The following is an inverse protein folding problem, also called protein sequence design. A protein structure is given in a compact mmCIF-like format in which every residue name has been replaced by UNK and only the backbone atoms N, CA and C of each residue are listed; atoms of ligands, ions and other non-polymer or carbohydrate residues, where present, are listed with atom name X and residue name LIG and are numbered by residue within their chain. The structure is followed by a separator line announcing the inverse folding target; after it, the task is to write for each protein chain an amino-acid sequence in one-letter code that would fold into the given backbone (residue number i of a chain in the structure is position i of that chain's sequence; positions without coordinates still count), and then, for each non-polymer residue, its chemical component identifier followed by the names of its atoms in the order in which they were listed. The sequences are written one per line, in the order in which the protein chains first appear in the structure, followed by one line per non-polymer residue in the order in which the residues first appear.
data_IF_888145979441
#
_entry.id   IF_888145979441
#
_cell.length_a   1.000
_cell.length_b   1.000
_cell.length_c   1.000
_cell.angle_alpha   90.00
_cell.angle_beta   90.00
_cell.angle_gamma   90.00
#
_symmetry.space_group_name_H-M   'P 1'
#
loop_
_entity.id
_entity.type
_entity.pdbx_description
1 polymer ?
#
# COMPACT_ATOMS: atom_id res chain seq x y z
N UNK A 1 -0.92 7.08 -11.79
CA UNK A 1 -1.70 6.11 -10.47
C UNK A 1 -0.85 5.26 -10.11
N UNK A 2 -0.16 4.92 -9.38
CA UNK A 2 0.19 3.92 -8.83
C UNK A 2 -0.81 3.25 -7.66
N UNK A 3 -1.81 2.52 -7.74
CA UNK A 3 -2.49 1.82 -6.95
C UNK A 3 -1.54 1.43 -5.51
N UNK A 4 -2.08 2.33 -4.05
CA UNK A 4 -1.90 1.01 -2.98
C UNK A 4 -1.78 -0.21 -2.54
N UNK A 5 -0.96 -1.05 -2.52
CA UNK A 5 -0.87 -2.27 -2.66
C UNK A 5 -0.86 -2.70 -0.60
N UNK A 6 -1.15 -3.86 -0.30
CA UNK A 6 -0.68 -4.58 0.79
C UNK A 6 0.96 -4.32 0.87
N UNK A 7 1.39 -5.06 -0.09
CA UNK A 7 2.76 -4.64 0.12
C UNK A 7 3.64 -3.37 0.35
N UNK A 8 2.85 -2.54 -0.39
CA UNK A 8 3.50 -0.87 0.05
C UNK A 8 2.91 -0.59 1.56
N UNK A 9 1.89 -1.20 1.96
CA UNK A 9 1.35 -1.35 3.56
C UNK A 9 2.28 -1.87 4.14
N UNK A 10 2.56 -2.77 4.14
CA UNK A 10 3.40 -3.48 5.11
C UNK A 10 4.96 -2.93 5.04
N UNK A 11 5.45 -2.45 4.03
CA UNK A 11 7.17 -1.85 3.76
C UNK A 11 6.49 -0.55 4.52
N UNK A 12 5.91 0.14 4.62
CA UNK A 12 5.68 1.08 5.15
C UNK A 12 5.81 1.55 6.86
N UNK A 13 4.90 -0.17 6.90
CA UNK A 13 5.26 -0.21 8.86
C UNK A 13 6.79 -0.73 9.30
N UNK A 14 7.12 -0.98 8.10
CA UNK A 14 8.68 -1.42 8.61
C UNK A 14 9.65 -0.47 8.45
N UNK A 15 9.49 0.33 7.70
CA UNK A 15 10.07 1.87 7.77
C UNK A 15 9.97 2.79 8.57
N UNK A 16 8.71 2.63 8.55
CA UNK A 16 8.29 3.58 10.26
C UNK A 16 8.99 2.90 11.45
N UNK A 17 8.99 1.78 11.76
CA UNK A 17 9.38 1.26 12.82
C UNK A 17 11.05 1.54 12.96
N UNK A 18 12.00 1.06 11.34
CA UNK A 18 13.08 1.40 11.29
C UNK A 18 13.66 2.89 11.52
N UNK A 19 12.43 3.80 11.09
CA UNK A 19 12.81 5.50 11.06
C UNK A 19 12.84 5.71 12.37
N UNK A 20 12.27 4.77 13.40
CA UNK A 20 12.47 5.58 14.64
C UNK A 20 13.90 5.20 15.25
N UNK A 21 14.75 5.00 14.90
CA UNK A 21 16.19 4.80 15.08
C UNK A 21 16.35 4.31 16.62
N UNK A 22 15.91 2.90 16.71
CA UNK A 22 15.83 2.55 18.45
C UNK A 22 17.39 2.33 18.52
N UNK A 23 17.49 2.61 19.55
CA UNK A 23 19.03 2.22 20.41
C UNK A 23 19.11 1.77 21.71
N UNK A 24 19.50 0.53 22.27
CA UNK A 24 19.35 0.00 23.56
C UNK A 24 20.83 0.02 23.66
N UNK A 25 20.87 -0.08 25.14
CA UNK A 25 22.19 -0.40 26.22
C UNK A 25 22.77 -1.14 26.50
N UNK A 26 24.12 -2.04 25.75
CA UNK A 26 24.59 -2.96 25.88
C UNK A 26 25.75 -3.18 26.70
N UNK A 27 26.37 -4.63 27.59
CA UNK A 27 27.59 -4.19 27.56
C UNK A 27 28.89 -4.03 27.00
N UNK A 28 28.83 -3.68 25.61
CA UNK A 28 29.45 -2.77 24.74
C UNK A 28 29.49 -1.29 24.30
N UNK A 29 28.14 -0.85 25.00
CA UNK A 29 27.83 0.33 24.72
C UNK A 29 25.97 0.36 24.26
N UNK A 30 26.17 1.79 23.06
CA UNK A 30 25.17 1.70 22.83
C UNK A 30 25.14 1.56 21.30
N UNK A 31 23.89 0.55 20.87
CA UNK A 31 23.96 -0.38 19.53
C UNK A 31 22.34 -0.25 19.06
N UNK A 32 22.18 0.54 17.80
CA UNK A 32 20.68 0.28 16.98
C UNK A 32 20.29 -1.15 17.21
N UNK A 33 19.41 -1.44 17.71
CA UNK A 33 18.33 -2.47 17.48
C UNK A 33 17.85 -2.90 15.83
N UNK A 34 18.14 -3.90 15.77
CA UNK A 34 17.91 -4.43 14.29
C UNK A 34 16.08 -4.96 14.14
N UNK A 35 15.71 -4.16 13.18
CA UNK A 35 13.94 -4.42 13.28
C UNK A 35 14.07 -5.17 11.78
N UNK A 36 13.26 -6.28 12.03
CA UNK A 36 13.37 -7.03 11.18
C UNK A 36 11.41 -7.47 10.97
N UNK A 37 11.27 -8.04 9.52
CA UNK A 37 10.02 -8.74 9.63
C UNK A 37 9.86 -9.90 9.43
N UNK A 38 8.93 -10.42 10.66
CA UNK A 38 9.01 -11.78 10.71
C UNK A 38 7.48 -12.46 10.50
N UNK A 39 7.55 -12.68 9.25
CA UNK A 39 6.78 -13.68 8.35
C UNK A 39 7.00 -14.83 8.83
N UNK A 40 6.24 -16.08 8.28
CA UNK A 40 6.04 -17.54 8.63
C UNK A 40 7.52 -17.77 7.32
N UNK A 41 7.38 -17.38 6.38
CA UNK A 41 8.50 -17.44 5.25
C UNK A 41 9.98 -17.19 5.24
N UNK A 42 10.53 -16.21 6.64
CA UNK A 42 11.10 -15.42 7.16
C UNK A 42 12.26 -16.26 8.18
N UNK A 43 11.37 -16.91 8.66
CA UNK A 43 11.54 -17.71 10.17
C UNK A 43 12.78 -19.04 9.14
N UNK A 44 12.79 -19.43 7.96
CA UNK A 44 13.86 -20.40 7.25
C UNK A 44 14.74 -19.35 6.74
N UNK A 45 14.49 -17.89 6.52
CA UNK A 45 15.96 -17.34 5.80
C UNK A 45 16.59 -16.69 7.49
N UNK A 46 16.10 -16.04 7.92
CA UNK A 46 16.61 -15.79 9.85
C UNK A 46 17.22 -16.82 10.34
N UNK A 47 17.28 -18.16 9.89
CA UNK A 47 18.16 -19.38 10.36
C UNK A 47 19.95 -18.81 9.92
N UNK A 48 19.71 -18.14 8.60
CA UNK A 48 21.36 -17.97 8.09
C UNK A 48 21.38 -17.08 8.03
N UNK A 49 20.82 -15.67 8.53
CA UNK A 49 21.63 -14.78 8.56
C UNK A 49 22.20 -13.96 9.76
N UNK A 50 23.68 -14.17 9.67
CA UNK A 50 25.05 -13.98 10.56
C UNK A 50 24.87 -12.85 11.62
N UNK A 51 23.65 -11.66 11.02
CA UNK A 51 23.76 -10.42 11.49
C UNK A 51 22.78 -10.30 13.09
N UNK A 52 21.41 -11.32 12.86
CA UNK A 52 20.84 -11.71 13.92
C UNK A 52 21.08 -12.81 14.96
N UNK A 53 21.86 -13.45 14.58
CA UNK A 53 22.30 -14.82 15.28
C UNK A 53 23.89 -14.92 15.55
N UNK A 54 24.00 -15.20 16.80
CA UNK A 54 25.53 -15.35 17.24
C UNK A 54 26.17 -16.63 16.57
N UNK A 55 27.56 -16.42 16.80
CA UNK A 55 28.39 -18.39 16.13
C UNK A 55 27.87 -19.76 16.82
N UNK A 56 26.72 -19.33 17.95
CA UNK A 56 26.11 -21.14 18.64
C UNK A 56 24.52 -20.90 17.54
N UNK A 57 24.18 -19.89 16.72
CA UNK A 57 23.25 -19.71 16.20
C UNK A 57 22.07 -19.66 17.20
N UNK A 58 22.09 -19.12 17.98
CA UNK A 58 21.36 -18.12 19.03
C UNK A 58 20.84 -16.73 18.37
N UNK A 59 19.58 -16.10 19.19
CA UNK A 59 19.36 -14.85 18.44
C UNK A 59 19.75 -13.88 19.34
N UNK A 60 20.50 -12.81 18.64
CA UNK A 60 21.10 -11.75 19.41
C UNK A 60 19.98 -10.49 19.79
N UNK A 61 20.26 -10.19 21.09
CA UNK A 61 19.11 -9.27 21.73
C UNK A 61 19.72 -8.40 22.19
N UNK A 62 19.21 -6.79 21.99
CA UNK A 62 17.79 -6.36 21.60
C UNK A 62 17.02 -6.93 20.30
N UNK A 63 16.01 -7.25 19.99
CA UNK A 63 15.65 -7.59 18.19
C UNK A 63 14.14 -7.25 18.38
N UNK A 64 13.62 -6.26 17.12
CA UNK A 64 12.23 -5.98 17.07
C UNK A 64 12.07 -6.70 15.70
N UNK A 65 10.85 -7.36 16.36
CA UNK A 65 10.22 -8.05 15.07
C UNK A 65 8.58 -7.20 15.07
N UNK A 66 8.47 -6.64 13.58
CA UNK A 66 7.12 -6.94 13.06
C UNK A 66 6.42 -8.11 11.97
N UNK A 67 5.20 -8.18 12.78
CA UNK A 67 4.32 -9.36 11.97
C UNK A 67 3.00 -8.72 11.94
N UNK A 68 2.52 -8.90 10.51
CA UNK A 68 1.11 -8.57 10.12
C UNK A 68 0.56 -9.54 10.67
N UNK A 69 -0.49 -9.38 11.81
CA UNK A 69 -1.97 -10.28 12.60
C UNK A 69 -2.87 -10.46 11.54
N UNK A 70 -3.56 -9.39 10.75
CA UNK A 70 -4.49 -9.64 9.98
C UNK A 70 -4.55 -8.44 9.23
N UNK A 71 -5.82 -8.66 8.65
CA UNK A 71 -6.31 -7.77 7.62
C UNK A 71 -7.65 -7.75 7.22
N UNK A 72 -8.46 -6.71 7.97
CA UNK A 72 -10.23 -6.47 8.14
C UNK A 72 -10.09 -5.50 6.81
N UNK A 73 -11.66 -5.54 6.58
CA UNK A 73 -11.97 -5.13 5.28
C UNK A 73 -13.21 -3.97 6.54
N UNK A 74 -12.82 -2.65 6.35
CA UNK A 74 -13.26 -1.71 7.05
C UNK A 74 -14.77 -1.65 6.34
N UNK A 75 -15.79 -1.76 6.85
CA UNK A 75 -17.28 -1.57 5.76
C UNK A 75 -17.55 -0.41 6.59
N UNK A 76 -17.20 0.41 7.33
CA UNK A 76 -17.61 1.47 8.04
C UNK A 76 -17.00 2.98 6.94
N UNK A 77 -15.19 2.79 6.75
CA UNK A 77 -14.93 3.85 6.01
C UNK A 77 -15.68 3.30 4.58
N UNK A 78 -16.47 3.08 4.53
CA UNK A 78 -17.15 3.61 2.90
C UNK A 78 -17.37 4.64 2.41
N UNK A 79 -16.10 5.07 1.31
CA UNK A 79 -15.98 6.49 0.76
C UNK A 79 -17.52 6.52 0.03
N UNK A 80 -18.12 8.21 0.35
CA UNK A 80 -19.46 8.47 0.13
C UNK A 80 -19.81 8.18 -1.04
N UNK A 81 -19.99 7.16 -1.52
CA UNK A 81 -20.25 6.81 -2.69
C UNK A 81 -21.91 6.00 -2.98
N UNK A 82 -22.34 6.87 -3.02
CA UNK A 82 -24.29 6.89 -3.66
C UNK A 82 -23.85 6.58 -4.90
N UNK A 83 -23.49 5.65 -5.59
CA UNK A 83 -23.94 5.56 -6.89
C UNK A 83 -23.75 4.32 -7.67
N UNK A 84 -24.42 3.84 -8.44
CA UNK A 84 -24.83 2.59 -9.22
C UNK A 84 -22.92 2.55 -9.56
N UNK A 85 -22.09 2.01 -9.27
CA UNK A 85 -21.02 1.32 -10.02
C UNK A 85 -21.38 0.35 -10.75
N UNK A 86 -21.47 0.53 -11.88
CA UNK A 86 -21.51 -1.10 -13.27
C UNK A 86 -20.82 -1.61 -12.73
N UNK A 87 -20.54 -2.91 -12.90
CA UNK A 87 -20.07 -3.79 -12.64
C UNK A 87 -19.24 -3.89 -14.45
N UNK A 88 -17.87 -3.30 -14.38
CA UNK A 88 -17.20 -3.55 -15.86
C UNK A 88 -17.10 -5.04 -15.82
N UNK A 89 -16.91 -5.84 -17.16
CA UNK A 89 -16.45 -7.33 -17.07
C UNK A 89 -15.18 -7.82 -16.58
N UNK A 90 -14.56 -6.92 -15.79
CA UNK A 90 -13.31 -7.20 -15.27
C UNK A 90 -13.42 -7.39 -14.07
N UNK A 91 -13.11 -9.00 -13.66
CA UNK A 91 -12.90 -9.62 -12.47
C UNK A 91 -12.24 -8.55 -11.07
N UNK A 92 -12.47 -7.50 -10.79
CA UNK A 92 -11.80 -6.57 -9.99
C UNK A 92 -12.95 -5.85 -9.60
N UNK A 93 -13.69 -5.80 -9.60
CA UNK A 93 -14.93 -5.32 -9.01
C UNK A 93 -15.26 -3.48 -9.48
N UNK A 94 -16.18 -2.85 -9.09
CA UNK A 94 -16.71 -1.63 -9.79
C UNK A 94 -15.60 -0.68 -10.01
N UNK A 95 -15.85 0.14 -11.18
CA UNK A 95 -14.46 1.50 -11.25
C UNK A 95 -15.87 2.68 -11.61
N UNK A 96 -15.34 3.71 -11.23
CA UNK A 96 -15.60 5.13 -11.64
C UNK A 96 -15.07 5.75 -12.97
N UNK A 97 -15.69 6.17 -13.96
CA UNK A 97 -15.52 7.06 -14.70
C UNK A 97 -14.63 8.20 -14.38
N UNK A 98 -13.67 8.81 -14.34
CA UNK A 98 -13.29 9.92 -13.90
C UNK A 98 -12.86 11.12 -14.68
N UNK A 99 -12.96 10.41 -16.19
CA UNK A 99 -12.63 11.42 -17.19
C UNK A 99 -13.08 10.71 -19.20
N UNK A 100 -13.69 11.27 -19.51
CA UNK A 100 -14.01 10.92 -20.90
C UNK A 100 -13.56 12.33 -21.83
N UNK A 101 -12.54 11.66 -22.83
CA UNK A 101 -12.22 12.32 -23.95
C UNK A 101 -12.26 11.81 -25.23
N UNK A 102 -12.50 13.05 -26.32
CA UNK A 102 -12.44 12.42 -27.63
C UNK A 102 -11.36 12.07 -28.51
N UNK A 103 -11.15 11.02 -28.62
CA UNK A 103 -10.02 10.38 -28.95
C UNK A 103 -10.64 10.73 -31.15
N UNK A 104 -9.64 12.25 -31.13
CA UNK A 104 -9.93 12.54 -32.54
C UNK A 104 -9.43 11.61 -33.27
N UNK A 105 -8.17 11.35 -33.75
CA UNK A 105 -7.86 10.30 -34.79
C UNK A 105 -8.69 8.67 -34.86
N UNK A 106 -9.00 8.25 -34.37
CA UNK A 106 -9.76 7.46 -34.41
C UNK A 106 -11.59 7.95 -34.48
N UNK A 107 -11.58 9.02 -34.32
CA UNK A 107 -13.34 9.62 -35.29
C UNK A 107 -12.66 10.06 -35.87
N UNK A 108 -12.27 10.26 -36.21
CA UNK A 108 -11.47 10.44 -38.24
C UNK A 108 -11.56 9.52 -38.91
N UNK A 109 -11.19 8.59 -38.48
CA UNK A 109 -11.25 7.03 -39.38
C UNK A 109 -12.13 7.07 -39.57
N UNK A 110 -13.11 6.95 -38.46
CA UNK A 110 -14.57 6.31 -38.70
C UNK A 110 -15.10 6.77 -39.89
N UNK A 111 -14.79 8.58 -39.33
CA UNK A 111 -15.25 10.04 -40.61
C UNK A 111 -15.52 9.69 -42.04
N UNK A 112 -14.01 8.96 -42.11
CA UNK A 112 -13.27 8.99 -43.45
C UNK A 112 -13.92 7.54 -44.18
N UNK A 113 -14.12 6.22 -43.43
CA UNK A 113 -14.79 5.22 -43.78
C UNK A 113 -15.96 5.22 -44.28
N UNK A 114 -16.87 5.63 -43.32
CA UNK A 114 -18.44 6.09 -43.54
C UNK A 114 -17.93 6.98 -45.56
N UNK A 115 -17.34 7.58 -45.30
CA UNK A 115 -17.53 8.56 -46.51
C UNK A 115 -16.87 7.44 -48.44
N UNK A 116 -16.13 6.52 -47.71
CA UNK A 116 -15.40 5.63 -48.95
C UNK A 116 -16.95 4.60 -48.97
N UNK A 117 -17.38 3.72 -48.33
CA UNK A 117 -18.07 2.40 -48.16
C UNK A 117 -19.87 2.23 -48.36
N UNK A 118 -20.06 4.00 -48.76
CA UNK A 118 -21.49 3.69 -49.26
C UNK A 118 -21.54 4.17 -50.72
N UNK A 119 -21.59 3.51 -51.59
CA UNK A 119 -22.10 3.48 -52.92
C UNK A 119 -21.14 4.92 -53.51
N UNK A 120 -20.76 4.10 -54.82
CA UNK A 120 -19.88 5.37 -55.90
C UNK A 120 -20.76 6.34 -56.09
N UNK A 121 -21.80 7.06 -55.23
CA UNK A 121 -22.45 8.30 -55.76
C UNK A 121 -21.58 9.28 -54.98
N UNK A 122 -20.44 10.59 -55.58
CA UNK A 122 -20.13 11.32 -54.66
C UNK A 122 -21.29 12.21 -54.16
N UNK A 123 -22.29 12.32 -54.45
CA UNK A 123 -22.89 13.48 -53.97
C UNK A 123 -23.84 12.89 -52.76
N UNK A 124 -23.85 11.59 -52.01
CA UNK A 124 -24.34 11.12 -50.93
C UNK A 124 -23.34 10.90 -50.21
N UNK A 125 -22.88 11.97 -49.14
CA UNK A 125 -21.87 11.80 -48.09
C UNK A 125 -22.66 12.00 -46.84
N UNK A 126 -22.90 10.80 -46.67
CA UNK A 126 -24.01 10.57 -45.22
C UNK A 126 -22.83 10.57 -44.11
N UNK A 127 -22.68 12.16 -43.72
CA UNK A 127 -21.85 12.25 -42.12
C UNK A 127 -21.59 11.55 -41.24
N UNK A 128 -21.05 10.44 -40.81
CA UNK A 128 -20.82 9.82 -39.55
C UNK A 128 -21.03 10.60 -38.65
N UNK A 129 -21.37 10.81 -38.00
CA UNK A 129 -21.51 12.03 -36.80
C UNK A 129 -20.99 11.15 -35.61
N UNK A 130 -20.59 9.80 -35.37
CA UNK A 130 -20.42 8.89 -34.75
C UNK A 130 -18.91 9.78 -33.77
N UNK A 131 -18.63 9.52 -32.65
CA UNK A 131 -17.38 10.65 -31.96
C UNK A 131 -17.19 9.04 -31.15
N UNK A 132 -15.94 8.78 -31.24
CA UNK A 132 -15.17 8.08 -30.25
C UNK A 132 -14.79 8.56 -29.08
N UNK A 133 -14.90 7.94 -27.99
CA UNK A 133 -14.48 8.39 -26.86
C UNK A 133 -13.30 7.57 -26.14
N UNK A 134 -12.48 8.11 -25.48
CA UNK A 134 -11.43 7.43 -24.54
C UNK A 134 -11.97 7.65 -23.40
N UNK A 135 -12.51 6.60 -22.88
CA UNK A 135 -12.70 6.67 -21.12
C UNK A 135 -11.39 6.56 -20.29
N UNK A 136 -11.22 7.26 -19.22
CA UNK A 136 -10.31 6.84 -17.87
C UNK A 136 -11.00 6.11 -16.86
N UNK A 137 -10.92 5.17 -16.90
CA UNK A 137 -11.92 4.21 -15.23
C UNK A 137 -10.75 4.48 -14.58
N UNK A 138 -11.29 4.46 -12.94
CA UNK A 138 -10.29 4.05 -11.57
C UNK A 138 -10.79 3.26 -10.65
N UNK A 139 -10.30 2.09 -10.35
CA UNK A 139 -10.62 0.82 -9.87
C UNK A 139 -11.36 1.75 -8.70
N UNK A 140 -12.24 1.56 -8.10
CA UNK A 140 -12.98 1.45 -6.86
C UNK A 140 -11.78 1.37 -5.87
N UNK A 141 -11.43 2.45 -4.20
CA UNK A 141 -10.52 2.13 -3.39
C UNK A 141 -11.36 1.53 -2.59
N UNK A 142 -10.84 -0.03 -2.34
CA UNK A 142 -11.39 -0.50 -0.93
C UNK A 142 -10.37 -0.16 0.35
N UNK A 143 -11.31 0.13 1.40
CA UNK A 143 -10.86 0.13 2.59
C UNK A 143 -10.46 -0.68 3.42
N UNK A 144 -9.08 -0.92 4.23
CA UNK A 144 -8.57 -2.33 4.85
C UNK A 144 -7.86 -1.54 5.93
N UNK A 145 -8.64 -2.30 6.93
CA UNK A 145 -7.59 -2.04 8.24
C UNK A 145 -6.60 -3.38 8.69
N UNK A 146 -5.46 -2.59 8.66
CA UNK A 146 -4.18 -3.93 8.70
C UNK A 146 -3.71 -3.80 10.03
N UNK A 147 -3.78 -4.88 10.64
CA UNK A 147 -2.98 -4.81 12.08
C UNK A 147 -1.92 -5.51 12.39
N UNK A 148 -0.83 -4.26 12.65
CA UNK A 148 0.71 -5.28 13.49
C UNK A 148 0.84 -5.71 14.79
N UNK A 149 1.61 -6.76 15.17
CA UNK A 149 2.07 -6.56 16.44
C UNK A 149 3.36 -6.47 16.11
N UNK A 150 4.00 -5.27 17.00
CA UNK A 150 5.61 -4.92 17.40
C UNK A 150 6.04 -5.74 18.40
N UNK A 151 6.37 -6.70 18.04
CA UNK A 151 7.39 -7.72 19.49
C UNK A 151 8.79 -6.91 19.93
N UNK A 152 9.09 -6.54 20.68
CA UNK A 152 10.25 -6.15 21.32
C UNK A 152 10.60 -7.33 21.97
N UNK A 153 11.95 -7.66 22.21
CA UNK A 153 12.77 -9.09 22.82
C UNK A 153 14.35 -8.52 23.18
N UNK A 154 14.09 -8.30 24.57
CA UNK A 154 15.14 -7.44 25.26
C UNK A 154 15.84 -9.11 26.20
N UNK A 155 16.77 -8.79 26.45
CA UNK A 155 17.71 -9.39 28.31
C UNK A 155 17.44 -8.67 29.08
N UNK A 156 16.97 -7.59 28.85
CA UNK A 156 17.14 -6.71 30.28
C UNK A 156 15.84 -5.77 29.99
N UNK A 157 15.36 -5.34 31.41
CA UNK A 157 14.09 -4.92 31.98
C UNK A 157 14.40 -3.78 31.51
N UNK A 158 15.93 -3.21 31.41
CA UNK A 158 16.06 -1.56 30.78
C UNK A 158 15.33 -1.38 29.78
N UNK A 159 16.02 -2.25 28.84
CA UNK A 159 16.47 -2.40 27.54
C UNK A 159 14.62 -1.87 26.88
N UNK A 160 14.20 -2.62 27.60
CA UNK A 160 12.75 -3.05 27.19
C UNK A 160 11.96 -1.47 27.73
N UNK A 161 12.29 -0.98 28.48
CA UNK A 161 12.02 0.36 28.99
C UNK A 161 12.72 1.33 27.87
N UNK A 162 13.61 1.60 27.71
CA UNK A 162 14.21 2.45 26.50
C UNK A 162 13.66 2.04 25.57
N UNK A 163 13.32 1.34 24.98
CA UNK A 163 12.82 0.63 23.56
C UNK A 163 11.48 0.75 23.41
N UNK A 164 10.67 0.86 24.52
CA UNK A 164 8.91 1.24 24.29
C UNK A 164 8.77 2.65 24.70
N UNK A 165 9.78 3.94 25.33
CA UNK A 165 9.29 5.31 25.18
C UNK A 165 8.99 5.98 24.01
N UNK A 166 9.84 5.20 23.53
CA UNK A 166 9.32 6.00 21.69
C UNK A 166 8.02 5.76 21.04
N UNK A 167 7.39 4.28 21.36
CA UNK A 167 6.18 4.10 20.93
C UNK A 167 5.03 4.87 21.71
N UNK A 168 5.42 5.48 23.08
CA UNK A 168 4.69 5.47 23.96
C UNK A 168 4.36 7.18 24.22
N UNK A 169 5.78 7.80 23.26
CA UNK A 169 5.25 9.38 23.47
C UNK A 169 5.41 10.27 22.34
N UNK A 170 5.90 9.48 20.64
CA UNK A 170 5.78 9.70 19.87
C UNK A 170 4.74 10.02 19.47
N UNK A 171 3.18 9.34 19.60
CA UNK A 171 2.02 9.21 18.63
C UNK A 171 1.51 10.95 19.76
N UNK A 172 2.31 11.21 20.52
CA UNK A 172 1.43 12.51 21.37
C UNK A 172 0.17 12.12 22.44
N UNK A 173 -0.81 13.09 22.17
CA UNK A 173 -2.36 12.77 22.74
C UNK A 173 -3.52 12.11 21.96
N UNK A 174 -2.94 12.12 20.88
CA UNK A 174 -4.11 11.50 19.80
C UNK A 174 -3.68 10.04 19.30
N UNK A 175 -3.26 9.24 20.07
CA UNK A 175 -2.44 8.02 19.57
C UNK A 175 -2.37 7.97 18.17
N UNK A 176 -2.64 9.05 17.29
CA UNK A 176 -2.51 8.67 15.23
C UNK A 176 -1.14 8.76 15.03
N UNK A 177 -0.05 7.55 14.23
CA UNK A 177 0.35 7.82 13.45
C UNK A 177 0.19 8.03 12.21
N UNK A 178 1.38 9.06 11.18
CA UNK A 178 1.58 9.12 9.92
C UNK A 178 2.27 8.63 9.60
N UNK A 179 2.07 7.36 8.64
CA UNK A 179 2.82 6.31 8.04
C UNK A 179 3.21 6.73 6.56
N UNK A 180 4.41 7.34 6.24
CA UNK A 180 4.87 7.48 4.28
C UNK A 180 5.24 6.46 3.92
N UNK A 181 4.87 6.15 2.68
CA UNK A 181 5.94 5.56 1.72
C UNK A 181 5.39 5.80 0.58
N UNK A 182 6.44 6.33 -0.70
CA UNK A 182 6.33 6.77 -1.57
C UNK A 182 5.38 7.88 -1.66
N UNK A 183 4.83 7.78 -2.65
CA UNK A 183 3.34 8.83 -2.91
C UNK A 183 2.10 8.92 -1.46
N UNK A 184 2.20 7.47 -1.10
CA UNK A 184 0.83 7.34 0.07
C UNK A 184 1.65 7.66 1.36
N UNK A 185 0.15 8.15 2.15
CA UNK A 185 0.19 8.36 3.24
C UNK A 185 -1.19 7.40 4.31
N UNK A 186 -1.10 6.64 4.98
CA UNK A 186 -1.56 5.64 6.21
C UNK A 186 -1.50 6.11 7.27
N UNK A 187 -2.88 6.12 8.06
CA UNK A 187 -3.25 6.98 9.25
C UNK A 187 -3.16 5.37 10.27
N UNK A 188 -2.31 5.03 11.22
CA UNK A 188 -2.06 4.12 11.78
C UNK A 188 -2.28 4.28 13.25
N UNK A 189 -3.02 3.63 14.13
CA UNK A 189 -2.51 4.30 15.98
C UNK A 189 -2.25 2.54 16.63
N UNK A 190 -1.70 3.52 17.56
CA UNK A 190 -0.90 2.34 18.24
C UNK A 190 -1.82 2.10 19.72
N UNK A 191 -2.43 0.66 20.13
CA UNK A 191 -3.05 0.60 21.28
C UNK A 191 -2.39 -0.35 21.83
#
# INVERSE_FOLDING_TARGET
FNPSTIETIDAAMLRYVQELNLFASTNKGWKKVPVIWAGSERGFQSKREVEIRDSRGMLKYPLITVVRKNIDKNLQKRAVFHGNVHEYPDEQGGSIETHRVIHQEKTNIFARNDAFNLTGDPNRRKMNNKIVYKTISAPMPVNVMVNYDIMIRTEYQQQMNDLMIPFMTKPGTVNAIMIHEEDHRYEGFIG
#
